data_IF_648592218309
#
_entry.id   IF_648592218309
#
_cell.length_a   1.000
_cell.length_b   1.000
_cell.length_c   1.000
_cell.angle_alpha   90.00
_cell.angle_beta   90.00
_cell.angle_gamma   90.00
#
_symmetry.space_group_name_H-M   'P 1'
#
loop_
_entity.id
_entity.type
_entity.pdbx_description
1 polymer ?
#
# COMPACT_ATOMS: atom_id res chain seq x y z
N UNK A 1 -0.58 -17.41 -21.77
CA UNK A 1 -2.19 -16.92 -21.31
C UNK A 1 -1.66 -15.19 -20.94
N UNK A 2 -2.76 -14.73 -21.35
CA UNK A 2 -3.14 -13.23 -21.05
C UNK A 2 -3.78 -13.30 -20.06
N UNK A 3 -3.03 -13.19 -18.59
CA UNK A 3 -4.16 -13.39 -16.95
C UNK A 3 -3.34 -12.05 -16.41
N UNK A 4 -4.28 -11.11 -16.07
CA UNK A 4 -3.93 -9.89 -15.09
C UNK A 4 -4.55 -10.21 -13.83
N UNK A 5 -3.71 -10.04 -12.73
CA UNK A 5 -3.59 -10.02 -11.36
C UNK A 5 -5.10 -8.89 -11.29
N UNK A 6 -6.14 -9.08 -10.94
CA UNK A 6 -7.15 -7.65 -9.90
C UNK A 6 -6.89 -7.84 -8.48
N UNK A 7 -6.90 -6.72 -8.12
CA UNK A 7 -6.65 -6.65 -6.58
C UNK A 7 -7.19 -5.26 -6.51
N UNK A 8 -8.58 -5.52 -6.16
CA UNK A 8 -9.52 -4.91 -5.65
C UNK A 8 -9.13 -4.02 -3.79
N UNK A 9 -9.27 -3.15 -3.99
CA UNK A 9 -8.86 -2.31 -3.30
C UNK A 9 -10.28 -2.03 -1.71
N UNK A 10 -9.26 -2.12 -0.43
CA UNK A 10 -10.27 -1.38 0.28
C UNK A 10 -9.18 -0.51 1.19
N UNK A 11 -9.27 0.85 0.71
CA UNK A 11 -8.63 1.93 1.95
C UNK A 11 -9.47 1.96 3.45
N UNK A 12 -8.51 1.67 4.73
CA UNK A 12 -9.04 1.94 5.78
C UNK A 12 -8.94 3.70 6.03
N UNK A 13 -9.95 4.27 6.71
CA UNK A 13 -9.85 5.65 7.56
C UNK A 13 -11.24 5.66 8.53
N UNK A 14 -10.35 6.05 10.07
CA UNK A 14 -10.90 6.18 10.86
C UNK A 14 -11.86 4.99 11.28
N UNK A 15 -11.60 3.72 11.19
CA UNK A 15 -12.16 2.62 11.17
C UNK A 15 -13.15 1.78 10.23
N UNK A 16 -12.73 3.19 8.99
CA UNK A 16 -14.17 2.95 7.61
C UNK A 16 -13.50 2.22 6.60
N UNK A 17 -13.92 1.63 6.07
CA UNK A 17 -13.86 1.55 4.41
C UNK A 17 -13.88 2.54 4.00
N UNK A 18 -13.09 3.23 2.77
CA UNK A 18 -13.64 4.59 1.83
C UNK A 18 -12.82 4.58 1.14
N UNK A 19 -13.01 5.51 -0.03
CA UNK A 19 -12.12 5.75 -1.58
C UNK A 19 -12.09 7.17 -1.30
N UNK A 20 -10.94 7.72 -1.60
CA UNK A 20 -10.55 8.91 -1.68
C UNK A 20 -11.01 9.49 -3.34
N UNK A 21 -10.83 10.61 -3.93
CA UNK A 21 -10.95 11.30 -5.06
C UNK A 21 -9.68 11.48 -5.08
N UNK A 22 -8.28 11.62 -5.84
CA UNK A 22 -7.15 12.32 -5.83
C UNK A 22 -6.17 12.01 -4.45
N UNK A 23 -6.91 11.38 -4.41
CA UNK A 23 -6.17 10.83 -2.29
C UNK A 23 -6.44 12.20 -1.87
N UNK A 24 -7.68 13.17 -1.91
CA UNK A 24 -8.10 14.42 -1.01
C UNK A 24 -8.94 13.79 0.15
N UNK A 25 -8.06 13.96 1.21
CA UNK A 25 -8.70 13.25 2.76
C UNK A 25 -10.18 14.06 2.83
N UNK A 26 -10.65 15.19 2.39
CA UNK A 26 -11.71 16.47 2.37
C UNK A 26 -13.03 15.51 1.40
N UNK A 27 -12.58 14.81 0.31
CA UNK A 27 -13.32 14.16 -0.64
C UNK A 27 -13.42 12.68 -0.48
N UNK A 28 -13.72 12.05 0.62
CA UNK A 28 -14.29 10.35 0.56
C UNK A 28 -15.60 10.02 0.17
N UNK A 29 -15.50 8.54 0.24
CA UNK A 29 -17.06 8.13 0.18
C UNK A 29 -16.81 7.13 1.16
N UNK A 30 -17.84 6.88 2.22
CA UNK A 30 -17.36 5.68 3.33
C UNK A 30 -18.26 4.68 2.59
N UNK A 31 -17.96 3.43 2.96
CA UNK A 31 -18.31 2.16 2.40
C UNK A 31 -18.82 1.07 3.11
N UNK A 32 -18.42 1.50 4.24
CA UNK A 32 -19.03 0.85 5.59
C UNK A 32 -17.60 -0.22 6.33
N UNK A 33 -18.07 -1.19 6.98
CA UNK A 33 -16.86 -2.04 7.84
C UNK A 33 -15.91 -2.37 6.72
N UNK A 34 -14.79 -2.11 6.89
CA UNK A 34 -13.51 -2.54 5.67
C UNK A 34 -13.52 -4.40 6.08
N UNK A 35 -13.73 -4.87 6.82
CA UNK A 35 -13.56 -6.75 6.65
C UNK A 35 -15.55 -7.11 5.81
N UNK A 36 -16.13 -6.12 6.26
CA UNK A 36 -17.83 -6.94 5.34
C UNK A 36 -17.19 -7.06 3.90
N UNK A 37 -16.61 -5.54 3.18
CA UNK A 37 -15.94 -5.02 1.96
C UNK A 37 -15.26 -5.99 1.32
N UNK A 38 -14.31 -6.12 2.48
CA UNK A 38 -13.11 -7.07 2.04
C UNK A 38 -13.69 -8.53 1.73
N UNK A 39 -14.72 -9.25 2.66
CA UNK A 39 -15.54 -10.65 2.16
C UNK A 39 -16.32 -10.53 1.19
N UNK A 40 -16.89 -9.44 0.66
CA UNK A 40 -17.53 -9.36 -0.11
C UNK A 40 -16.75 -9.01 -1.74
N UNK A 41 -15.56 -9.07 -1.33
CA UNK A 41 -14.74 -9.11 -2.48
C UNK A 41 -14.05 -10.66 -3.08
N UNK A 42 -13.78 -11.21 -1.49
CA UNK A 42 -13.44 -12.57 -1.61
C UNK A 42 -15.00 -13.52 -2.55
N UNK A 43 -15.86 -13.07 -1.73
CA UNK A 43 -17.34 -13.92 -2.41
C UNK A 43 -17.63 -13.73 -3.60
N UNK A 44 -17.09 -12.38 -4.45
CA UNK A 44 -17.31 -12.19 -5.63
C UNK A 44 -15.74 -12.87 -6.41
N UNK A 45 -15.43 -13.59 -5.94
CA UNK A 45 -13.77 -14.33 -6.50
C UNK A 45 -12.80 -13.84 -6.91
N UNK A 46 -12.27 -12.77 -5.97
CA UNK A 46 -11.02 -12.09 -5.74
C UNK A 46 -10.17 -13.09 -5.52
N UNK A 47 -9.09 -13.17 -5.42
CA UNK A 47 -8.14 -13.54 -5.44
C UNK A 47 -6.37 -13.09 -4.61
N UNK A 48 -7.05 -11.83 -4.91
CA UNK A 48 -6.15 -10.62 -4.11
C UNK A 48 -6.41 -9.68 -3.60
N UNK A 49 -6.13 -9.03 -2.13
CA UNK A 49 -6.89 -7.90 -1.96
C UNK A 49 -5.49 -6.63 -1.59
N UNK A 50 -5.91 -5.77 -1.99
CA UNK A 50 -5.02 -4.20 -2.00
C UNK A 50 -5.40 -3.84 -0.34
N UNK A 51 -4.81 -3.61 0.65
CA UNK A 51 -5.95 -3.20 1.60
C UNK A 51 -4.58 -1.83 2.29
N UNK A 52 -5.40 -0.72 2.55
CA UNK A 52 -4.45 0.34 2.98
C UNK A 52 -4.59 1.10 4.26
N UNK A 53 -3.23 1.23 4.99
CA UNK A 53 -4.45 2.53 5.99
C UNK A 53 -3.60 3.21 5.59
N UNK A 54 -4.92 4.13 5.86
CA UNK A 54 -4.79 6.06 5.18
C UNK A 54 -4.59 6.29 6.65
N UNK A 55 -4.61 6.07 7.43
CA UNK A 55 -4.57 7.34 8.57
C UNK A 55 -3.31 6.59 9.02
N UNK A 56 -2.34 5.61 9.05
CA UNK A 56 -1.01 5.48 9.08
C UNK A 56 -0.08 6.36 7.69
N UNK A 57 -1.23 5.80 6.95
CA UNK A 57 -0.11 6.69 5.60
C UNK A 57 0.03 8.33 5.82
N UNK A 58 -1.07 8.86 6.52
CA UNK A 58 -1.42 10.14 6.64
C UNK A 58 -0.47 10.76 8.18
N UNK A 59 -0.19 9.68 9.16
CA UNK A 59 0.42 10.25 10.18
C UNK A 59 -0.86 10.39 10.90
N UNK A 60 -1.95 10.42 10.75
CA UNK A 60 -2.98 10.91 11.60
C UNK A 60 -3.58 9.91 12.70
N UNK A 61 -3.40 8.50 12.49
CA UNK A 61 -3.35 7.29 13.44
C UNK A 61 -3.19 6.47 12.90
N UNK A 62 -4.02 5.32 13.55
CA UNK A 62 -3.33 3.86 12.56
C UNK A 62 -4.67 2.85 13.39
N UNK A 63 -5.12 1.99 11.80
CA UNK A 63 -5.96 0.31 12.17
C UNK A 63 -5.50 -0.57 11.84
N UNK A 64 -4.00 -0.88 12.42
CA UNK A 64 -3.26 -1.92 12.43
C UNK A 64 -3.79 -3.34 13.54
N UNK A 65 -4.73 -2.55 14.31
CA UNK A 65 -5.84 -4.37 14.90
C UNK A 65 -6.78 -4.37 13.72
N UNK A 66 -7.13 -3.47 13.50
CA UNK A 66 -8.49 -3.63 12.34
C UNK A 66 -7.97 -4.48 11.15
N UNK A 67 -7.02 -3.97 10.47
CA UNK A 67 -6.22 -4.64 9.66
C UNK A 67 -5.70 -5.92 10.41
N UNK A 68 -5.07 -6.41 10.79
CA UNK A 68 -4.62 -7.76 11.33
C UNK A 68 -5.77 -8.58 11.06
N UNK A 69 -7.53 -7.85 11.78
CA UNK A 69 -8.44 -9.02 11.68
C UNK A 69 -8.49 -9.09 10.56
N UNK A 70 -8.56 -8.11 9.34
CA UNK A 70 -8.93 -8.39 8.18
C UNK A 70 -8.24 -9.51 7.31
N UNK A 71 -7.19 -9.39 7.73
CA UNK A 71 -5.95 -10.40 7.20
C UNK A 71 -6.23 -11.74 7.50
N UNK A 72 -6.55 -11.61 8.78
CA UNK A 72 -6.35 -13.02 9.65
C UNK A 72 -7.96 -13.86 9.07
N UNK A 73 -8.80 -12.96 8.64
CA UNK A 73 -10.01 -13.95 8.29
C UNK A 73 -10.72 -13.86 6.72
N UNK A 74 -9.58 -13.87 5.84
CA UNK A 74 -9.53 -13.91 4.32
C UNK A 74 -8.66 -15.29 3.79
N UNK A 75 -9.13 -15.86 3.09
CA UNK A 75 -8.60 -17.12 2.73
C UNK A 75 -7.66 -16.88 1.19
N UNK A 76 -7.71 -15.22 0.92
CA UNK A 76 -7.26 -14.88 -0.67
C UNK A 76 -6.09 -14.18 0.21
N UNK A 77 -4.93 -14.14 -1.13
CA UNK A 77 -3.92 -13.26 -0.77
C UNK A 77 -3.70 -12.18 -0.27
N UNK A 78 -3.10 -11.15 0.66
CA UNK A 78 -3.43 -9.69 1.04
C UNK A 78 -2.16 -9.01 0.47
N UNK A 79 -2.29 -7.87 -0.42
CA UNK A 79 -1.21 -6.76 0.03
C UNK A 79 -1.37 -5.61 0.94
N UNK A 80 -0.57 -5.51 1.63
CA UNK A 80 -1.19 -4.23 2.76
C UNK A 80 -0.33 -2.97 3.08
N UNK A 81 -0.17 -2.11 3.01
CA UNK A 81 0.19 -0.73 3.19
C UNK A 81 -0.66 0.17 3.85
N UNK A 82 0.39 1.18 4.12
CA UNK A 82 0.22 2.04 4.96
C UNK A 82 1.10 2.59 6.31
N UNK A 83 1.72 3.62 6.58
CA UNK A 83 2.81 3.96 7.70
C UNK A 83 4.09 2.99 7.78
N UNK A 84 4.21 2.29 6.68
CA UNK A 84 5.36 0.71 6.62
C UNK A 84 6.77 1.69 6.69
N UNK A 85 7.16 2.30 7.94
CA UNK A 85 8.59 3.36 7.35
C UNK A 85 9.43 2.92 8.21
N UNK A 86 9.96 1.93 9.32
CA UNK A 86 10.45 1.33 9.87
C UNK A 86 10.52 -0.04 10.20
N UNK A 87 11.68 -0.83 11.28
CA UNK A 87 11.42 -2.24 11.23
C UNK A 87 10.13 -2.63 12.23
N UNK A 88 9.33 -1.94 12.67
CA UNK A 88 8.65 -2.08 13.82
C UNK A 88 7.09 -1.85 13.38
N UNK A 89 7.02 -1.23 12.68
CA UNK A 89 5.68 -1.16 11.43
C UNK A 89 5.95 -1.74 10.51
N UNK A 90 6.61 -2.71 9.75
CA UNK A 90 7.26 -3.53 8.98
C UNK A 90 6.77 -5.11 9.65
N UNK A 91 7.40 -5.13 11.08
CA UNK A 91 7.38 -6.36 11.71
C UNK A 91 5.61 -6.71 11.83
N UNK A 92 4.65 -5.65 11.89
CA UNK A 92 3.60 -5.64 13.25
C UNK A 92 3.17 -6.11 11.12
N UNK A 93 3.07 -5.29 10.34
CA UNK A 93 2.58 -5.58 8.92
C UNK A 93 2.54 -6.86 8.49
N UNK A 94 4.52 -7.51 8.45
CA UNK A 94 4.52 -8.74 7.99
C UNK A 94 3.62 -9.85 8.88
N UNK A 95 3.72 -9.73 10.47
CA UNK A 95 3.00 -10.74 11.12
C UNK A 95 1.22 -10.72 11.02
N UNK A 96 0.86 -9.77 10.67
CA UNK A 96 -0.78 -10.25 10.13
C UNK A 96 -0.92 -11.11 9.26
N UNK A 97 -0.01 -11.68 8.32
CA UNK A 97 0.10 -13.13 7.80
C UNK A 97 -0.19 -12.70 6.63
N UNK A 98 0.03 -11.47 6.06
CA UNK A 98 -0.26 -10.48 4.73
C UNK A 98 0.60 -11.17 3.52
N UNK A 99 0.43 -11.48 2.12
CA UNK A 99 1.37 -11.95 1.62
C UNK A 99 2.55 -11.24 1.11
N UNK A 100 1.84 -9.84 0.47
CA UNK A 100 3.35 -8.69 0.68
C UNK A 100 2.99 -7.63 0.89
N UNK A 101 3.53 -6.56 1.73
CA UNK A 101 3.61 -5.17 1.77
C UNK A 101 4.37 -3.69 0.57
N UNK A 102 3.24 -3.25 0.60
CA UNK A 102 4.16 -1.98 -0.35
C UNK A 102 5.04 -1.02 0.79
N UNK A 103 6.42 -0.87 0.18
CA UNK A 103 7.08 0.66 1.11
C UNK A 103 6.50 1.82 0.28
N UNK A 104 6.04 3.00 0.39
CA UNK A 104 5.70 4.20 -0.10
C UNK A 104 6.88 5.37 0.13
N UNK A 105 6.15 5.92 0.99
CA UNK A 105 7.54 6.95 1.82
C UNK A 105 8.91 6.67 1.84
N UNK A 106 8.52 5.51 2.78
CA UNK A 106 10.16 5.29 3.29
C UNK A 106 11.09 4.14 1.94
N UNK A 107 10.52 4.03 1.18
CA UNK A 107 11.52 3.47 -0.33
C UNK A 107 12.05 4.99 -0.64
N UNK A 108 11.80 6.02 -0.26
CA UNK A 108 11.84 7.83 -0.93
C UNK A 108 12.79 7.99 -0.10
N UNK A 109 12.30 8.17 1.19
CA UNK A 109 13.43 8.96 2.26
C UNK A 109 14.02 7.91 3.07
N UNK A 110 14.09 6.46 3.17
CA UNK A 110 15.10 5.76 4.09
C UNK A 110 15.53 5.00 2.56
N UNK A 111 16.22 5.20 2.04
CA UNK A 111 16.94 4.25 0.86
C UNK A 111 17.95 3.04 1.50
N UNK A 112 18.53 3.31 2.79
CA UNK A 112 19.20 2.52 3.15
C UNK A 112 19.19 1.43 4.24
N UNK A 113 17.44 1.94 4.50
CA UNK A 113 16.73 1.03 5.67
C UNK A 113 15.86 0.35 4.06
N UNK A 114 15.51 0.74 3.22
CA UNK A 114 14.76 0.15 2.05
C UNK A 114 15.93 -1.18 1.64
N UNK A 115 16.97 -1.09 1.17
CA UNK A 115 17.97 -1.76 0.78
C UNK A 115 18.11 -3.37 0.93
N UNK A 116 18.17 -2.71 2.68
CA UNK A 116 18.02 -3.97 3.94
C UNK A 116 16.48 -4.66 3.57
N UNK A 117 15.84 -3.88 3.81
CA UNK A 117 14.74 -5.07 4.06
C UNK A 117 14.02 -5.70 2.81
N UNK A 118 14.47 -4.99 1.74
CA UNK A 118 14.23 -5.47 0.49
C UNK A 118 15.32 -7.08 0.32
N UNK A 119 16.30 -6.79 1.06
CA UNK A 119 17.36 -7.93 0.63
C UNK A 119 17.02 -9.33 2.26
N UNK A 120 16.03 -8.86 2.98
CA UNK A 120 15.99 -9.40 4.03
C UNK A 120 14.67 -9.79 3.46
N UNK A 121 13.36 -9.52 2.92
CA UNK A 121 12.37 -9.95 2.80
C UNK A 121 11.69 -10.44 1.47
N UNK A 122 12.83 -10.23 0.39
CA UNK A 122 12.94 -10.64 -1.15
C UNK A 122 11.74 -10.27 -1.70
N UNK A 123 10.54 -10.91 -2.28
CA UNK A 123 9.22 -11.08 -2.85
C UNK A 123 8.02 -10.54 -2.08
N UNK A 124 8.17 -10.17 -0.50
CA UNK A 124 7.49 -9.85 0.22
C UNK A 124 7.52 -8.31 0.21
N UNK A 125 8.23 -7.91 -0.03
CA UNK A 125 8.47 -5.96 -0.51
C UNK A 125 8.05 -5.96 -1.81
N UNK A 126 7.15 -4.74 -1.80
CA UNK A 126 6.82 -4.06 -3.13
C UNK A 126 7.24 -2.30 -2.81
N UNK A 127 6.99 -1.99 -3.74
CA UNK A 127 7.33 -0.65 -3.65
C UNK A 127 6.48 0.46 -4.27
N UNK A 128 5.78 0.95 -3.56
CA UNK A 128 4.66 2.16 -4.06
C UNK A 128 5.53 3.26 -4.25
N UNK A 129 5.03 3.18 -5.96
CA UNK A 129 5.20 4.39 -7.16
C UNK A 129 4.20 5.30 -7.42
N UNK A 130 3.92 6.13 -6.20
CA UNK A 130 3.00 7.54 -6.58
C UNK A 130 3.42 8.86 -7.47
N UNK A 131 3.12 8.61 -8.67
CA UNK A 131 3.67 9.83 -9.94
C UNK A 131 2.55 10.62 -10.04
N UNK A 132 3.23 11.49 -10.27
CA UNK A 132 2.83 12.88 -11.16
C UNK A 132 3.74 13.37 -12.24
N UNK A 133 3.15 12.83 -13.39
CA UNK A 133 4.24 12.86 -14.32
C UNK A 133 6.05 12.36 -14.09
N UNK A 134 6.68 12.65 -13.76
CA UNK A 134 7.44 11.96 -13.85
C UNK A 134 8.38 12.27 -12.28
N UNK A 135 7.90 12.97 -11.47
CA UNK A 135 8.33 13.49 -10.03
C UNK A 135 7.13 12.15 -8.96
N UNK A 136 7.86 11.68 -8.46
CA UNK A 136 7.23 10.99 -7.04
C UNK A 136 6.40 11.85 -5.83
N UNK A 137 5.80 11.27 -5.82
CA UNK A 137 4.55 12.04 -4.43
C UNK A 137 5.12 11.02 -3.09
N UNK A 138 5.13 12.34 -2.01
CA UNK A 138 5.59 11.17 -0.99
C UNK A 138 4.78 11.60 0.10
N UNK A 139 4.40 11.03 1.10
CA UNK A 139 4.02 11.63 2.75
C UNK A 139 2.43 11.71 1.87
N UNK A 140 1.25 10.82 1.82
CA UNK A 140 0.24 11.08 1.66
C UNK A 140 -0.08 12.30 0.06
N UNK A 141 0.82 12.47 -0.61
CA UNK A 141 1.07 13.13 -1.94
C UNK A 141 1.25 14.47 -1.80
N UNK A 142 1.90 14.94 -0.27
CA UNK A 142 2.05 16.70 0.66
C UNK A 142 3.74 16.75 -0.13
N UNK A 143 4.26 16.31 -0.52
CA UNK A 143 5.85 16.47 -0.63
C UNK A 143 6.25 15.38 -2.25
N UNK A 144 7.50 16.39 -2.89
CA UNK A 144 8.33 15.46 -3.66
C UNK A 144 8.91 15.04 -3.34
N UNK A 145 9.10 13.56 -4.11
CA UNK A 145 10.02 12.38 -3.42
C UNK A 145 10.79 11.91 -4.78
N UNK A 146 11.56 12.85 -5.67
CA UNK A 146 12.35 12.79 -6.24
C UNK A 146 11.90 12.26 -7.52
N UNK A 147 13.01 12.38 -8.89
CA UNK A 147 12.56 11.51 -9.98
C UNK A 147 11.97 10.09 -10.26
N UNK A 148 11.01 9.52 -10.72
CA UNK A 148 10.69 8.10 -11.42
C UNK A 148 11.44 7.44 -11.78
N UNK A 149 12.31 7.48 -12.94
CA UNK A 149 13.13 7.16 -13.46
C UNK A 149 14.75 6.77 -12.16
N UNK A 150 15.01 7.77 -11.91
CA UNK A 150 16.23 7.68 -10.97
C UNK A 150 15.92 7.06 -9.84
N UNK A 151 14.69 6.81 -9.35
CA UNK A 151 14.25 5.92 -8.47
C UNK A 151 14.23 4.73 -8.66
N UNK A 152 13.52 4.15 -9.54
CA UNK A 152 13.55 2.59 -10.27
C UNK A 152 14.81 2.35 -10.40
N UNK A 153 15.91 3.13 -11.13
CA UNK A 153 17.25 2.81 -11.34
C UNK A 153 17.97 1.92 -10.50
N UNK A 154 17.74 2.64 -8.90
CA UNK A 154 18.41 2.35 -7.61
C UNK A 154 17.44 1.26 -7.47
N UNK A 155 16.30 1.03 -7.24
CA UNK A 155 15.44 0.52 -6.21
C UNK A 155 16.06 -1.13 -7.34
N UNK A 156 16.20 -1.42 -8.68
CA UNK A 156 16.62 -2.34 -9.55
C UNK A 156 17.74 -3.15 -9.44
N UNK A 157 18.55 -1.66 -8.29
CA UNK A 157 20.32 -1.89 -8.21
C UNK A 157 20.17 -2.72 -7.08
N UNK A 158 19.01 -2.49 -5.95
CA UNK A 158 18.60 -2.75 -4.68
C UNK A 158 18.07 -4.21 -4.66
N UNK A 159 17.37 -4.65 -5.76
CA UNK A 159 16.75 -6.25 -5.90
C UNK A 159 15.30 -5.89 -5.71
N UNK A 160 14.66 -5.14 -6.38
CA UNK A 160 13.18 -4.92 -5.88
C UNK A 160 12.58 -5.96 -6.83
N UNK A 161 11.33 -6.65 -6.01
CA UNK A 161 11.06 -7.54 -6.90
C UNK A 161 9.83 -6.99 -7.22
N UNK A 162 8.80 -6.03 -7.07
CA UNK A 162 7.93 -5.58 -7.30
C UNK A 162 7.31 -3.64 -7.33
N UNK A 163 6.62 -3.21 -8.46
CA UNK A 163 6.39 -1.89 -8.45
C UNK A 163 4.82 -1.95 -8.48
N UNK A 164 4.43 -1.01 -7.68
CA UNK A 164 2.50 -0.50 -7.38
C UNK A 164 2.98 0.83 -7.75
N UNK A 165 2.59 0.98 -9.35
CA UNK A 165 2.58 2.69 -9.73
C UNK A 165 1.28 3.09 -9.87
N UNK A 166 1.14 4.50 -9.50
CA UNK A 166 0.33 4.80 -9.62
C UNK A 166 0.01 6.45 -10.03
N UNK A 167 -0.52 6.53 -11.30
CA UNK A 167 -0.88 8.08 -11.45
C UNK A 167 -1.90 8.77 -10.37
N UNK A 168 -0.94 9.94 -9.86
CA UNK A 168 -1.96 10.64 -8.87
C UNK A 168 -2.83 11.07 -9.31
N UNK A 169 -3.05 11.50 -10.36
CA UNK A 169 -3.68 12.40 -11.71
C UNK A 169 -5.19 11.44 -11.51
N UNK A 170 -5.01 10.19 -12.18
CA UNK A 170 -6.06 9.53 -12.58
C UNK A 170 -6.78 8.75 -10.91
N UNK A 171 -6.20 8.50 -9.76
CA UNK A 171 -6.88 7.98 -8.56
C UNK A 171 -8.12 8.32 -8.63
N UNK A 172 -9.09 7.58 -8.37
CA UNK A 172 -10.26 7.95 -8.41
C UNK A 172 -11.26 8.66 -8.88
N UNK A 173 -10.94 9.04 -10.25
CA UNK A 173 -11.51 9.68 -11.40
C UNK A 173 -11.48 9.03 -12.68
#
# INVERSE_FOLDING_TARGET
MSYLELLPAVDVKDGRAVRLVQGELSAETAYGNPLEVALEFQAAGAEWLHLVDLDAAFGIGENSAQLAEVVGRLDIKVELSGGIRDDESLARALATGCTRVNLGTAALENPEWTVRVIAEHGDRIAVGLDVRGHVLAARGWTKEGGDLFETIARLERDGCARYVVTDVTKDGT
#
